data_IF_810351061051
#
_entry.id   IF_810351061051
#
_cell.length_a   1.000
_cell.length_b   1.000
_cell.length_c   1.000
_cell.angle_alpha   90.00
_cell.angle_beta   90.00
_cell.angle_gamma   90.00
#
_symmetry.space_group_name_H-M   'P 1'
#
loop_
_entity.id
_entity.type
_entity.pdbx_description
1 polymer ?
#
# COMPACT_ATOMS: atom_id res chain seq x y z
N UNK A 1 27.48 26.24 -17.95
CA UNK A 1 26.55 25.72 -18.62
C UNK A 1 25.36 25.36 -18.01
N UNK A 2 24.79 26.40 -17.26
CA UNK A 2 23.47 25.64 -15.86
C UNK A 2 23.04 24.37 -16.48
N UNK A 3 23.30 23.53 -15.97
CA UNK A 3 22.41 21.97 -16.15
C UNK A 3 20.99 22.41 -15.77
N UNK A 4 19.46 22.23 -16.63
CA UNK A 4 18.32 22.46 -16.00
C UNK A 4 18.47 21.03 -15.00
N UNK A 5 18.50 21.39 -13.56
CA UNK A 5 17.93 20.57 -12.35
C UNK A 5 16.92 19.43 -13.33
N UNK A 6 17.04 18.30 -13.04
CA UNK A 6 15.68 16.89 -13.69
C UNK A 6 14.80 17.18 -12.93
N UNK A 7 14.09 18.26 -13.45
CA UNK A 7 12.68 18.21 -13.42
C UNK A 7 11.87 17.06 -12.79
N UNK A 8 11.89 16.83 -11.39
CA UNK A 8 11.26 15.76 -10.78
C UNK A 8 9.72 15.11 -11.57
N UNK A 9 9.77 14.98 -12.74
CA UNK A 9 8.00 14.86 -13.24
C UNK A 9 7.28 14.16 -11.80
N UNK A 10 6.88 14.84 -11.54
CA UNK A 10 6.92 14.50 -9.95
C UNK A 10 4.86 13.97 -10.46
N UNK A 11 5.24 12.52 -10.62
CA UNK A 11 4.04 11.72 -10.86
C UNK A 11 3.02 11.66 -9.79
N UNK A 12 2.36 12.62 -9.86
CA UNK A 12 1.12 12.47 -8.97
C UNK A 12 0.12 11.92 -9.18
N UNK A 13 -0.29 11.57 -8.03
CA UNK A 13 -1.80 10.82 -7.99
C UNK A 13 -2.88 11.63 -7.84
N UNK A 14 -3.93 11.50 -9.06
CA UNK A 14 -5.13 12.13 -8.83
C UNK A 14 -6.22 11.67 -8.13
N UNK A 15 -6.71 11.59 -7.04
CA UNK A 15 -7.50 10.77 -5.86
C UNK A 15 -8.75 11.06 -6.71
N UNK A 16 -8.59 12.11 -7.58
CA UNK A 16 -10.24 12.06 -8.61
C UNK A 16 -10.12 11.16 -9.69
N UNK A 17 -9.07 10.92 -10.08
CA UNK A 17 -9.12 9.86 -11.44
C UNK A 17 -9.18 8.37 -10.13
N UNK A 18 -10.62 7.91 -10.74
CA UNK A 18 -10.45 6.29 -10.05
C UNK A 18 -10.13 5.85 -11.34
N UNK A 19 -9.59 5.65 -12.35
CA UNK A 19 -8.66 4.75 -13.19
C UNK A 19 -7.41 4.82 -12.63
N UNK A 20 -6.57 5.75 -12.18
CA UNK A 20 -5.52 6.24 -11.51
C UNK A 20 -5.12 5.42 -9.98
N UNK A 21 -6.64 5.51 -9.45
CA UNK A 21 -6.50 5.47 -7.92
C UNK A 21 -6.49 3.26 -8.40
N UNK A 22 -7.48 2.96 -8.76
CA UNK A 22 -7.49 1.61 -9.29
C UNK A 22 -6.35 1.32 -9.64
N UNK A 23 -5.59 1.77 -10.43
CA UNK A 23 -4.20 1.14 -10.92
C UNK A 23 -3.38 0.83 -9.82
N UNK A 24 -2.86 1.80 -9.04
CA UNK A 24 -1.99 2.17 -7.83
C UNK A 24 -2.15 0.82 -6.68
N UNK A 25 -3.82 0.88 -6.30
CA UNK A 25 -4.60 0.03 -5.44
C UNK A 25 -3.96 -1.26 -5.88
N UNK A 26 -4.23 -1.70 -7.42
CA UNK A 26 -3.92 -2.73 -8.04
C UNK A 26 -2.62 -3.52 -8.09
N UNK A 27 -1.63 -2.16 -8.58
CA UNK A 27 -0.15 -2.43 -8.58
C UNK A 27 0.43 -2.60 -7.16
N UNK A 28 0.02 -1.97 -6.16
CA UNK A 28 0.65 -2.24 -4.47
C UNK A 28 0.34 -2.98 -3.61
N UNK A 29 -1.03 -3.22 -4.12
CA UNK A 29 -1.76 -4.36 -3.51
C UNK A 29 -2.14 -3.56 -2.07
N UNK A 30 -2.92 -2.68 -1.97
CA UNK A 30 -3.22 -1.38 -0.89
C UNK A 30 -4.71 -1.46 -0.85
N UNK A 31 -5.32 -1.63 0.05
CA UNK A 31 -6.77 -1.27 0.49
C UNK A 31 -6.70 0.28 0.62
N UNK A 32 -8.23 1.11 0.05
CA UNK A 32 -8.59 2.41 0.05
C UNK A 32 -8.06 2.81 1.77
N UNK A 33 -8.38 2.50 2.57
CA UNK A 33 -7.58 2.54 4.35
C UNK A 33 -6.02 2.98 4.40
N UNK A 34 -5.44 2.39 3.41
CA UNK A 34 -4.34 1.89 3.15
C UNK A 34 -3.66 2.92 2.80
N UNK A 35 -3.68 3.45 1.46
CA UNK A 35 -3.86 3.94 -0.03
C UNK A 35 -3.90 6.12 0.93
N UNK A 36 -5.45 6.25 1.48
CA UNK A 36 -5.63 7.08 2.26
C UNK A 36 -4.56 7.59 3.10
N UNK A 37 -4.48 6.61 4.36
CA UNK A 37 -3.15 6.74 5.40
C UNK A 37 -1.83 7.27 4.86
N UNK A 38 -1.17 6.34 3.57
CA UNK A 38 -0.40 6.80 3.03
C UNK A 38 -0.34 8.41 2.38
N UNK A 39 -1.28 8.66 1.79
CA UNK A 39 -1.62 10.04 1.16
C UNK A 39 -1.43 10.94 2.53
N UNK A 40 -2.19 10.54 3.28
CA UNK A 40 -2.83 12.01 4.56
C UNK A 40 -1.41 12.07 5.21
N UNK A 41 -0.21 10.63 5.19
CA UNK A 41 1.21 10.90 5.58
C UNK A 41 2.13 11.80 4.57
N UNK A 42 2.12 11.88 3.50
CA UNK A 42 3.40 12.40 2.47
C UNK A 42 3.03 12.59 1.26
N UNK A 43 1.72 12.73 0.92
CA UNK A 43 0.97 13.81 0.04
C UNK A 43 0.83 12.36 -0.86
N UNK A 44 -0.01 12.81 -2.20
CA UNK A 44 -0.78 12.40 -3.55
C UNK A 44 0.67 12.55 -4.24
N UNK A 45 1.77 11.70 -4.00
CA UNK A 45 3.10 11.60 -5.07
C UNK A 45 3.72 10.36 -4.96
N UNK A 46 2.65 9.94 -6.53
CA UNK A 46 2.96 8.05 -6.66
C UNK A 46 4.60 7.59 -6.15
N UNK A 47 5.50 8.05 -6.61
CA UNK A 47 7.00 7.43 -5.93
C UNK A 47 6.78 7.31 -4.58
N UNK A 48 6.16 8.14 -4.01
CA UNK A 48 6.22 8.38 -2.38
C UNK A 48 5.39 7.34 -1.38
N UNK A 49 4.57 7.12 -2.23
CA UNK A 49 3.15 5.71 -1.83
C UNK A 49 3.29 4.73 -2.35
N UNK A 50 4.29 4.31 -3.66
CA UNK A 50 5.05 3.13 -3.72
C UNK A 50 6.10 2.85 -2.61
N UNK A 51 7.50 3.84 -2.55
CA UNK A 51 7.97 3.05 -1.04
C UNK A 51 7.46 3.03 0.35
N UNK A 52 6.58 4.00 0.25
CA UNK A 52 5.43 3.56 2.19
C UNK A 52 4.93 2.06 1.68
N UNK A 53 4.08 1.55 0.79
CA UNK A 53 3.86 0.53 0.18
C UNK A 53 4.27 -0.34 0.61
N UNK A 54 5.71 -0.15 -0.08
CA UNK A 54 6.53 -1.20 0.19
C UNK A 54 7.66 -1.18 1.57
N UNK A 55 7.33 -0.38 2.37
CA UNK A 55 7.89 -0.37 3.78
C UNK A 55 6.85 -1.05 4.89
N UNK A 56 5.68 -0.28 4.23
CA UNK A 56 4.50 -1.08 5.19
C UNK A 56 4.29 -2.87 4.58
N UNK A 57 4.46 -3.01 3.51
CA UNK A 57 4.42 -4.94 3.54
C UNK A 57 6.01 -5.46 3.61
N UNK A 58 6.44 -4.37 4.25
CA UNK A 58 7.95 -4.94 4.76
C UNK A 58 7.63 -4.67 6.40
N UNK A 59 6.87 -3.86 6.78
CA UNK A 59 6.85 -3.37 8.26
C UNK A 59 5.41 -4.06 8.80
N UNK A 60 4.95 -4.62 8.13
CA UNK A 60 3.60 -5.42 8.48
C UNK A 60 4.02 -6.49 8.81
N UNK A 61 4.46 -7.15 10.16
CA UNK A 61 4.09 -8.57 10.70
C UNK A 61 3.62 -9.02 9.95
N UNK A 62 3.44 -10.00 9.33
CA UNK A 62 2.06 -11.33 8.88
C UNK A 62 1.08 -10.74 9.54
N UNK A 63 -0.26 -9.76 9.44
CA UNK A 63 -1.57 -10.21 10.13
C UNK A 63 -1.67 -11.88 9.64
N UNK A 64 -2.22 -12.54 10.88
CA UNK A 64 -2.00 -13.93 11.05
C UNK A 64 -3.59 -14.14 10.45
N UNK A 65 -3.29 -15.42 9.36
CA UNK A 65 -4.63 -15.82 8.89
C UNK A 65 -5.11 -16.34 9.91
N UNK A 66 -6.80 -15.87 10.49
CA UNK A 66 -8.09 -16.22 11.16
C UNK A 66 -7.59 -17.41 12.16
N UNK A 67 -7.87 -17.16 13.30
CA UNK A 67 -8.35 -18.39 14.34
C UNK A 67 -9.32 -18.79 13.92
N UNK A 68 -8.96 -20.25 13.62
CA UNK A 68 -10.52 -21.04 14.11
C UNK A 68 -9.73 -21.98 15.32
N UNK A 69 -10.38 -21.65 16.60
CA UNK A 69 -10.78 -22.29 18.03
C UNK A 69 -11.50 -23.63 17.32
N UNK A 70 -10.93 -24.51 16.84
CA UNK A 70 -11.42 -26.11 17.06
C UNK A 70 -11.03 -27.16 17.81
N UNK A 71 -11.18 -26.71 19.88
CA UNK A 71 -11.39 -28.03 20.33
C UNK A 71 -12.17 -28.96 19.83
N UNK A 72 -11.56 -30.12 19.36
CA UNK A 72 -12.39 -31.17 19.26
C UNK A 72 -11.77 -32.31 19.24
N UNK A 73 -11.86 -32.88 20.77
CA UNK A 73 -11.54 -33.75 21.62
C UNK A 73 -10.73 -35.53 20.47
N UNK A 74 -9.89 -36.00 21.38
CA UNK A 74 -9.52 -37.24 21.05
C UNK A 74 -10.95 -38.09 20.84
N UNK A 75 -10.62 -39.12 19.95
CA UNK A 75 -10.67 -40.49 20.51
C UNK A 75 -9.62 -41.32 20.31
N UNK A 76 -9.42 -42.29 21.21
CA UNK A 76 -8.50 -43.55 20.85
C UNK A 76 -9.00 -44.69 20.03
N UNK A 77 -8.51 -45.50 19.11
CA UNK A 77 -8.51 -46.68 19.18
C UNK A 77 -7.47 -47.49 18.23
#
# INVERSE_FOLDING_TARGET
MRRPKPQLIRNKLDLTDRAQVRLVKKRLGLSDAELIAIVGRIGNSIPAISKEAALQKANAPSKPADVEPTAATAPTS
#
